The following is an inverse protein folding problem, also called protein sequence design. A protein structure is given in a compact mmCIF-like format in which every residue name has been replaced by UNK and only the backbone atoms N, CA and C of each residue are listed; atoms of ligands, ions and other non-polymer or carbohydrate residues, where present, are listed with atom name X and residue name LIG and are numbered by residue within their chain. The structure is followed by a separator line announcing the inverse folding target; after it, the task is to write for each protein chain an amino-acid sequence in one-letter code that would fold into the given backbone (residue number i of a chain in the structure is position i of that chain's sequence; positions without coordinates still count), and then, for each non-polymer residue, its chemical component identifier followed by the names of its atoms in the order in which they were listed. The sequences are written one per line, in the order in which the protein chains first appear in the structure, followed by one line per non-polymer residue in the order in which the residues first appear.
data_IF_564254603237
#
_entry.id   IF_564254603237
#
_cell.length_a   1.000
_cell.length_b   1.000
_cell.length_c   1.000
_cell.angle_alpha   90.00
_cell.angle_beta   90.00
_cell.angle_gamma   90.00
#
_symmetry.space_group_name_H-M   'P 1'
#
loop_
_entity.id
_entity.type
_entity.pdbx_description
1 polymer ?
#
# COMPACT_ATOMS: atom_id res chain seq x y z
N UNK A 1 -25.43 -8.24 91.32
CA UNK A 1 -24.92 -9.27 90.07
C UNK A 1 -25.40 -8.81 89.13
N UNK A 2 -26.68 -8.19 88.62
CA UNK A 2 -27.36 -8.09 87.56
C UNK A 2 -27.37 -7.00 86.73
N UNK A 3 -26.15 -5.93 86.96
CA UNK A 3 -25.67 -5.01 86.02
C UNK A 3 -24.37 -5.38 84.86
N UNK A 4 -24.02 -5.90 85.61
CA UNK A 4 -22.89 -6.97 84.73
C UNK A 4 -23.02 -7.93 83.64
N UNK A 5 -24.17 -8.33 83.46
CA UNK A 5 -24.38 -9.34 83.02
C UNK A 5 -25.14 -9.18 81.92
N UNK A 6 -25.85 -7.86 82.24
CA UNK A 6 -26.66 -7.05 80.74
C UNK A 6 -25.36 -6.37 80.18
N UNK A 7 -24.36 -5.94 80.48
CA UNK A 7 -22.70 -5.20 79.95
C UNK A 7 -22.52 -6.03 78.92
N UNK A 8 -21.99 -7.78 79.05
CA UNK A 8 -21.51 -8.56 78.58
C UNK A 8 -22.33 -9.06 77.71
N UNK A 9 -23.60 -8.79 77.72
CA UNK A 9 -24.99 -9.22 76.51
C UNK A 9 -24.64 -8.51 76.02
N UNK A 10 -24.57 -7.15 76.11
CA UNK A 10 -24.66 -5.84 75.18
C UNK A 10 -23.03 -5.62 73.94
N UNK A 11 -22.16 -6.48 74.62
CA UNK A 11 -20.71 -6.46 73.90
C UNK A 11 -20.76 -7.53 72.90
N UNK A 12 -21.44 -8.50 73.44
CA UNK A 12 -21.93 -9.81 72.33
C UNK A 12 -22.59 -9.63 71.25
N UNK A 13 -23.94 -8.43 71.11
CA UNK A 13 -24.76 -8.25 70.18
C UNK A 13 -24.13 -7.10 69.05
N UNK A 14 -22.78 -6.70 69.66
CA UNK A 14 -22.17 -5.39 68.94
C UNK A 14 -21.17 -6.15 67.35
N UNK A 15 -20.77 -7.69 67.46
CA UNK A 15 -19.81 -8.26 66.57
C UNK A 15 -20.35 -8.73 65.16
N UNK A 16 -21.73 -8.64 64.48
CA UNK A 16 -22.05 -9.53 63.93
C UNK A 16 -22.76 -8.62 62.63
N UNK A 17 -21.64 -7.63 62.54
CA UNK A 17 -22.42 -6.27 61.50
C UNK A 17 -20.67 -6.13 60.78
N UNK A 18 -21.02 -6.57 59.66
CA UNK A 18 -19.69 -6.39 58.93
C UNK A 18 -18.79 -7.42 58.12
N UNK A 19 -19.55 -7.80 56.53
CA UNK A 19 -18.83 -7.29 55.68
C UNK A 19 -19.46 -7.53 54.46
N UNK A 20 -20.68 -6.69 54.15
CA UNK A 20 -21.33 -6.36 52.93
C UNK A 20 -20.45 -5.21 51.87
N UNK A 21 -19.62 -4.71 52.29
CA UNK A 21 -19.07 -3.62 51.93
C UNK A 21 -18.01 -4.60 50.41
N UNK A 22 -17.45 -5.52 50.86
CA UNK A 22 -16.50 -6.31 50.36
C UNK A 22 -16.84 -6.78 48.39
N UNK A 23 -17.93 -7.07 49.06
CA UNK A 23 -18.49 -7.61 47.50
C UNK A 23 -18.96 -6.79 46.87
N UNK A 24 -19.76 -5.66 47.30
CA UNK A 24 -20.02 -4.60 46.37
C UNK A 24 -18.56 -3.91 45.52
N UNK A 25 -17.76 -4.01 46.08
CA UNK A 25 -16.46 -3.38 45.84
C UNK A 25 -15.64 -4.16 44.27
N UNK A 26 -16.01 -5.45 45.13
CA UNK A 26 -15.54 -7.09 44.05
C UNK A 26 -16.34 -6.71 42.39
N UNK A 27 -18.11 -6.49 42.37
CA UNK A 27 -18.87 -6.67 41.62
C UNK A 27 -18.40 -5.38 40.76
N UNK A 28 -18.20 -4.51 41.14
CA UNK A 28 -17.52 -2.65 40.55
C UNK A 28 -16.47 -3.18 39.95
N UNK A 29 -15.40 -3.39 40.62
CA UNK A 29 -14.42 -3.99 40.12
C UNK A 29 -14.43 -5.32 38.73
N UNK A 30 -15.52 -5.81 38.52
CA UNK A 30 -15.58 -7.38 37.53
C UNK A 30 -16.49 -6.06 36.60
N UNK A 31 -17.45 -5.58 36.51
CA UNK A 31 -18.11 -4.71 35.70
C UNK A 31 -16.98 -3.21 35.21
N UNK A 32 -16.10 -3.10 35.77
CA UNK A 32 -15.20 -2.31 35.13
C UNK A 32 -14.16 -3.50 33.88
N UNK A 33 -14.07 -4.40 34.42
CA UNK A 33 -13.01 -5.06 33.54
C UNK A 33 -13.86 -5.70 32.45
N UNK A 34 -15.17 -5.97 32.95
CA UNK A 34 -16.05 -6.38 31.70
C UNK A 34 -16.19 -5.32 30.53
N UNK A 35 -16.40 -3.96 31.09
CA UNK A 35 -16.24 -2.82 30.60
C UNK A 35 -15.35 -2.90 29.24
N UNK A 36 -13.84 -2.79 29.89
CA UNK A 36 -12.97 -2.93 29.06
C UNK A 36 -12.40 -3.89 28.15
N UNK A 37 -12.78 -5.08 28.50
CA UNK A 37 -12.90 -6.35 27.46
C UNK A 37 -14.09 -6.11 26.51
N UNK A 38 -14.97 -5.12 26.36
CA UNK A 38 -15.86 -5.30 25.39
C UNK A 38 -15.32 -3.95 24.52
N UNK A 39 -14.67 -3.19 25.02
CA UNK A 39 -13.58 -2.05 24.55
C UNK A 39 -12.76 -2.40 23.68
N UNK A 40 -11.88 -2.70 24.15
CA UNK A 40 -11.15 -3.86 23.27
C UNK A 40 -11.63 -4.82 22.33
N UNK A 41 -12.45 -5.10 22.72
CA UNK A 41 -13.29 -6.37 22.13
C UNK A 41 -13.30 -5.41 20.48
N UNK A 42 -14.35 -4.28 20.67
CA UNK A 42 -14.98 -3.73 19.80
C UNK A 42 -13.75 -2.74 18.87
N UNK A 43 -12.88 -1.67 19.80
CA UNK A 43 -11.53 -1.60 19.19
C UNK A 43 -10.45 -2.74 18.27
N UNK A 44 -10.40 -3.92 18.37
CA UNK A 44 -9.97 -5.28 17.63
C UNK A 44 -10.80 -5.44 16.41
N UNK A 45 -12.20 -5.44 16.83
CA UNK A 45 -13.52 -5.93 15.47
C UNK A 45 -13.00 -4.60 14.39
N UNK A 46 -12.63 -2.92 14.53
CA UNK A 46 -12.71 -2.11 14.11
C UNK A 46 -11.29 -2.09 13.07
N UNK A 47 -10.42 -2.05 14.03
CA UNK A 47 -9.02 -2.21 13.44
C UNK A 47 -9.19 -3.83 12.20
N UNK A 48 -9.60 -4.70 12.03
CA UNK A 48 -9.94 -5.71 11.51
C UNK A 48 -10.46 -5.64 10.27
N UNK A 49 -11.65 -4.26 10.44
CA UNK A 49 -12.65 -3.82 9.66
C UNK A 49 -11.74 -3.29 8.46
N UNK A 50 -11.13 -2.39 8.97
CA UNK A 50 -10.55 -1.27 8.52
C UNK A 50 -9.07 -2.27 8.03
N UNK A 51 -8.12 -3.17 8.53
CA UNK A 51 -7.77 -3.84 7.64
C UNK A 51 -7.87 -4.71 6.67
N UNK A 52 -9.41 -4.77 6.92
CA UNK A 52 -9.72 -5.60 5.20
C UNK A 52 -9.94 -4.83 4.36
N UNK A 53 -10.75 -3.78 4.73
CA UNK A 53 -10.99 -2.25 4.02
C UNK A 53 -9.21 -1.56 3.01
N UNK A 54 -8.56 -1.74 3.76
CA UNK A 54 -7.40 -1.23 3.02
C UNK A 54 -6.46 -2.40 2.24
N UNK A 55 -7.49 -3.49 2.40
CA UNK A 55 -6.47 -4.54 1.74
C UNK A 55 -7.47 -4.84 0.55
N UNK A 56 -8.44 -4.48 0.42
CA UNK A 56 -9.78 -4.48 -0.78
C UNK A 56 -9.24 -3.27 -1.67
N UNK A 57 -8.75 -2.51 -1.31
CA UNK A 57 -8.59 -0.76 -1.99
C UNK A 57 -7.07 -1.49 -2.43
N UNK A 58 -6.05 -2.26 -2.02
CA UNK A 58 -4.65 -2.97 -2.46
C UNK A 58 -5.04 -3.54 -3.48
N UNK A 59 -5.46 -4.61 -3.22
CA UNK A 59 -6.34 -6.02 -4.46
C UNK A 59 -7.70 -5.50 -5.42
N UNK A 60 -7.98 -4.35 -5.66
CA UNK A 60 -9.24 -3.87 -6.15
C UNK A 60 -8.46 -2.12 -7.16
N UNK A 61 -7.73 -2.15 -7.31
CA UNK A 61 -7.33 -0.76 -8.06
C UNK A 61 -8.53 0.19 -8.37
N UNK A 62 -8.53 1.47 -7.77
CA UNK A 62 -9.48 1.99 -8.20
C UNK A 62 -9.62 2.55 -9.60
N UNK A 63 -10.90 3.20 -10.34
CA UNK A 63 -11.41 3.37 -11.69
C UNK A 63 -10.21 4.76 -11.56
N UNK A 64 -9.37 5.24 -11.14
CA UNK A 64 -8.37 6.43 -11.46
C UNK A 64 -7.13 5.80 -11.57
N UNK A 65 -6.86 4.46 -11.20
CA UNK A 65 -5.54 3.60 -11.15
C UNK A 65 -5.13 3.87 -12.38
N UNK A 66 -3.61 4.01 -12.51
CA UNK A 66 -3.06 4.06 -13.80
C UNK A 66 -1.57 3.21 -13.27
N UNK A 67 -1.59 1.91 -14.04
CA UNK A 67 0.09 1.07 -13.84
C UNK A 67 0.70 1.42 -15.39
N UNK A 68 2.26 1.65 -14.73
CA UNK A 68 3.07 1.60 -16.29
C UNK A 68 3.96 0.39 -15.99
N UNK A 69 3.91 -0.30 -17.10
CA UNK A 69 5.22 -1.32 -17.09
C UNK A 69 6.37 -0.96 -18.40
N UNK A 70 7.42 -1.62 -18.27
CA UNK A 70 8.45 -1.57 -19.25
C UNK A 70 8.72 -2.74 -19.50
N UNK A 71 9.14 -3.45 -20.31
CA UNK A 71 9.94 -3.98 -20.70
C UNK A 71 10.73 -3.81 -22.50
N UNK A 72 11.67 -4.64 -22.75
CA UNK A 72 12.31 -4.49 -24.04
C UNK A 72 11.80 -5.43 -25.44
N UNK A 73 11.95 -4.58 -26.11
CA UNK A 73 11.93 -5.46 -27.46
C UNK A 73 13.04 -7.51 -27.82
N UNK A 74 12.62 -8.07 -27.62
CA UNK A 74 13.14 -9.23 -27.86
C UNK A 74 14.12 -9.06 -29.32
N UNK A 75 14.99 -9.82 -28.43
CA UNK A 75 16.00 -9.68 -28.91
C UNK A 75 17.15 -8.37 -28.86
N UNK A 76 16.89 -7.77 -28.12
CA UNK A 76 17.20 -6.08 -28.09
C UNK A 76 18.89 -5.85 -27.14
N UNK A 77 19.67 -5.14 -27.88
CA UNK A 77 21.37 -5.26 -27.43
C UNK A 77 20.96 -3.50 -26.39
N UNK A 78 20.28 -3.08 -26.59
CA UNK A 78 20.13 -1.70 -26.06
C UNK A 78 20.49 -1.95 -24.41
N UNK A 79 21.79 -1.37 -23.77
CA UNK A 79 21.82 -1.18 -22.16
C UNK A 79 21.34 -0.12 -21.86
N UNK A 80 19.86 -0.56 -21.29
CA UNK A 80 19.20 0.77 -20.70
C UNK A 80 19.51 1.10 -19.10
N UNK A 81 20.21 2.12 -18.77
CA UNK A 81 20.52 2.74 -18.01
C UNK A 81 19.61 3.76 -17.00
N UNK A 82 18.84 4.52 -17.71
CA UNK A 82 17.56 4.76 -17.23
C UNK A 82 16.63 5.46 -17.83
N UNK A 83 15.15 4.95 -17.29
CA UNK A 83 14.02 5.62 -17.68
C UNK A 83 13.58 7.02 -16.93
N UNK A 84 12.71 7.69 -17.60
CA UNK A 84 12.12 8.91 -16.80
C UNK A 84 10.59 9.17 -17.86
N UNK A 85 9.55 8.70 -16.47
CA UNK A 85 8.14 8.94 -17.51
C UNK A 85 7.79 10.77 -16.97
N UNK A 86 7.04 11.04 -17.57
CA UNK A 86 6.52 12.73 -17.33
C UNK A 86 4.69 12.05 -18.01
N UNK A 87 3.75 12.78 -17.09
CA UNK A 87 2.49 12.77 -17.25
C UNK A 87 2.34 14.26 -17.05
N UNK A 88 1.82 14.72 -18.40
CA UNK A 88 1.10 16.10 -18.09
C UNK A 88 2.60 16.95 -17.75
N UNK A 89 3.35 16.76 -18.13
CA UNK A 89 4.58 17.72 -18.19
C UNK A 89 5.13 17.35 -16.50
N UNK A 90 4.42 16.67 -15.60
CA UNK A 90 4.79 16.23 -14.54
C UNK A 90 5.77 15.10 -14.52
N UNK A 91 6.57 15.12 -13.46
CA UNK A 91 7.70 13.53 -13.54
C UNK A 91 7.15 12.83 -12.74
N UNK A 92 7.16 11.62 -12.77
CA UNK A 92 6.31 11.07 -11.93
C UNK A 92 6.86 9.86 -11.61
N UNK A 93 7.74 9.39 -12.69
CA UNK A 93 9.09 7.96 -12.37
C UNK A 93 10.07 8.17 -13.18
N UNK A 94 11.15 7.84 -12.42
CA UNK A 94 12.64 7.92 -12.68
C UNK A 94 12.90 7.03 -12.18
N UNK A 95 13.78 5.75 -13.06
CA UNK A 95 13.83 4.72 -12.94
C UNK A 95 15.32 4.34 -13.54
N UNK A 96 16.49 3.94 -12.68
CA UNK A 96 18.09 3.51 -12.60
C UNK A 96 18.26 2.05 -13.07
N UNK A 97 18.46 1.38 -13.79
CA UNK A 97 18.26 -0.25 -13.93
C UNK A 97 19.88 -0.70 -13.31
N UNK A 98 19.91 -1.53 -12.78
CA UNK A 98 20.82 -2.39 -12.43
C UNK A 98 21.35 -3.00 -13.24
N UNK A 99 22.53 -3.56 -13.47
CA UNK A 99 22.47 -4.85 -14.23
C UNK A 99 21.85 -6.37 -13.99
N UNK A 100 21.43 -6.47 -13.23
CA UNK A 100 20.47 -7.86 -12.45
C UNK A 100 18.87 -7.46 -13.45
N UNK A 101 18.72 -6.38 -12.81
CA UNK A 101 17.03 -5.86 -14.10
C UNK A 101 17.78 -5.55 -15.24
N UNK A 102 18.36 -5.48 -16.10
CA UNK A 102 18.59 -5.39 -17.17
C UNK A 102 18.68 -6.60 -17.90
N UNK A 103 19.29 -7.35 -17.16
CA UNK A 103 19.41 -8.64 -17.39
C UNK A 103 17.90 -9.63 -17.65
N UNK A 104 17.22 -9.45 -16.44
CA UNK A 104 16.02 -9.64 -16.15
C UNK A 104 15.21 -9.16 -17.66
N UNK A 105 15.33 -8.51 -17.82
CA UNK A 105 14.30 -7.10 -19.20
C UNK A 105 14.99 -7.78 -20.47
N UNK A 106 15.58 -8.21 -20.24
CA UNK A 106 16.43 -8.75 -21.54
C UNK A 106 16.23 -10.41 -21.94
N UNK A 107 15.76 -11.23 -20.61
CA UNK A 107 15.50 -12.26 -20.72
C UNK A 107 13.71 -12.17 -21.06
N UNK A 108 13.10 -11.18 -21.16
CA UNK A 108 11.84 -11.24 -21.59
C UNK A 108 11.04 -10.88 -19.82
N UNK A 109 11.81 -10.13 -18.89
CA UNK A 109 10.66 -10.01 -17.90
C UNK A 109 10.38 -8.02 -18.62
N UNK A 110 9.08 -8.02 -17.66
CA UNK A 110 8.32 -6.72 -17.19
C UNK A 110 9.07 -6.51 -16.07
N UNK A 111 8.87 -4.91 -15.96
CA UNK A 111 8.69 -4.52 -15.01
C UNK A 111 7.91 -3.04 -15.07
N UNK A 112 7.29 -2.88 -13.53
CA UNK A 112 6.09 -2.11 -12.86
C UNK A 112 7.04 -0.95 -12.81
N UNK A 113 7.22 0.44 -13.29
CA UNK A 113 8.05 1.43 -12.91
C UNK A 113 7.23 2.37 -12.80
N UNK A 114 6.00 2.31 -12.84
CA UNK A 114 5.15 3.42 -12.26
C UNK A 114 3.37 2.64 -11.72
N UNK A 115 3.31 3.15 -10.68
CA UNK A 115 1.54 3.11 -10.10
C UNK A 115 0.92 4.19 -9.41
N UNK A 116 0.37 4.59 -9.54
CA UNK A 116 -0.57 5.93 -9.29
C UNK A 116 -2.29 6.40 -9.81
N UNK A 117 -2.60 7.18 -9.28
CA UNK A 117 -3.94 7.93 -9.71
C UNK A 117 -3.93 8.85 -10.56
N UNK A 118 -4.79 9.03 -11.68
CA UNK A 118 -5.08 9.97 -12.37
C UNK A 118 -6.48 10.13 -12.63
N UNK A 119 -6.39 11.33 -12.90
CA UNK A 119 -8.06 11.91 -13.51
C UNK A 119 -8.39 11.59 -14.68
N UNK A 120 -9.47 11.37 -14.80
CA UNK A 120 -10.31 10.74 -16.40
C UNK A 120 -9.93 11.75 -17.45
N UNK A 121 -9.90 11.35 -18.15
CA UNK A 121 -9.80 12.53 -19.51
C UNK A 121 -8.31 12.07 -20.84
N UNK A 122 -8.10 13.07 -21.33
CA UNK A 122 -6.88 12.84 -22.09
C UNK A 122 -5.63 13.90 -21.66
N UNK A 123 -4.72 12.28 -21.24
CA UNK A 123 -3.43 12.74 -21.26
C UNK A 123 -2.35 12.51 -22.09
N UNK A 124 -1.01 13.41 -21.80
CA UNK A 124 0.27 13.22 -22.65
C UNK A 124 1.57 12.66 -21.61
N UNK A 125 1.65 11.62 -22.87
CA UNK A 125 3.10 11.10 -21.85
C UNK A 125 4.33 11.09 -22.58
N UNK A 126 5.75 11.71 -21.61
CA UNK A 126 6.76 11.51 -22.24
C UNK A 126 7.74 10.65 -21.68
N UNK A 127 8.35 9.74 -22.48
CA UNK A 127 9.26 8.86 -22.00
C UNK A 127 10.20 9.10 -22.76
N UNK A 128 11.49 9.22 -21.57
CA UNK A 128 13.01 9.41 -21.63
C UNK A 128 13.61 8.00 -21.62
N UNK A 129 14.85 7.96 -22.83
CA UNK A 129 15.30 6.90 -22.61
C UNK A 129 16.91 7.10 -22.33
N UNK A 130 17.38 6.76 -21.24
CA UNK A 130 18.80 6.65 -21.23
C UNK A 130 19.64 5.47 -21.52
N UNK A 131 20.99 5.50 -22.17
CA UNK A 131 21.76 4.01 -21.94
C UNK A 131 22.63 3.94 -22.87
N UNK A 132 23.31 2.97 -23.25
CA UNK A 132 24.52 3.29 -24.09
C UNK A 132 23.85 1.89 -25.24
N UNK A 133 24.04 2.01 -26.77
CA UNK A 133 24.30 1.19 -28.07
C UNK A 133 25.41 0.03 -27.30
N UNK A 134 25.24 -1.10 -28.54
CA UNK A 134 26.08 -1.74 -28.80
C UNK A 134 27.93 -1.39 -28.89
N UNK A 135 27.93 -0.51 -29.45
CA UNK A 135 29.20 -0.10 -29.89
C UNK A 135 29.53 0.93 -28.69
N UNK A 136 28.99 1.34 -27.63
CA UNK A 136 29.44 1.79 -26.39
C UNK A 136 28.99 3.39 -26.10
N UNK A 137 28.33 4.13 -27.70
CA UNK A 137 28.03 5.24 -27.36
C UNK A 137 26.79 5.20 -26.50
N UNK A 138 26.99 6.59 -26.33
CA UNK A 138 25.38 7.02 -25.29
C UNK A 138 24.27 7.45 -26.28
N UNK A 139 22.98 6.95 -25.46
CA UNK A 139 22.16 6.67 -26.50
C UNK A 139 20.87 7.61 -25.19
N UNK A 140 20.22 8.36 -26.07
CA UNK A 140 19.10 9.55 -25.35
C UNK A 140 18.03 9.31 -26.35
N UNK A 141 16.56 8.98 -26.02
CA UNK A 141 15.53 9.39 -26.69
C UNK A 141 14.31 9.84 -26.32
N UNK A 142 13.66 10.67 -26.68
CA UNK A 142 12.72 10.88 -26.24
C UNK A 142 11.41 10.97 -27.14
N UNK A 143 10.01 10.10 -26.57
CA UNK A 143 9.12 9.83 -26.92
C UNK A 143 7.63 10.55 -26.59
N UNK A 144 7.02 11.39 -26.94
CA UNK A 144 5.73 11.85 -26.77
C UNK A 144 4.34 10.82 -27.56
N UNK A 145 3.11 10.43 -26.23
CA UNK A 145 2.28 9.91 -26.92
C UNK A 145 0.84 10.59 -25.94
N UNK A 146 -0.07 10.36 -26.82
CA UNK A 146 -1.37 10.96 -26.22
C UNK A 146 -2.01 9.48 -25.72
N UNK A 147 -2.24 9.43 -24.63
CA UNK A 147 -3.34 8.49 -23.96
C UNK A 147 -4.67 8.68 -23.44
N UNK A 148 -5.96 8.06 -23.52
CA UNK A 148 -7.38 8.36 -22.76
C UNK A 148 -7.04 7.45 -21.80
N UNK A 149 -8.02 8.07 -20.60
CA UNK A 149 -8.19 7.31 -19.30
C UNK A 149 -9.58 7.08 -19.16
N UNK A 150 -10.12 6.20 -19.15
CA UNK A 150 -11.30 6.10 -18.73
C UNK A 150 -11.87 5.89 -17.39
N UNK A 151 -13.02 5.82 -17.06
CA UNK A 151 -13.66 5.62 -15.57
C UNK A 151 -13.51 3.57 -15.24
N UNK A 152 -11.83 3.31 -15.33
CA UNK A 152 -11.66 1.94 -15.18
C UNK A 152 -9.82 2.21 -14.90
N UNK A 153 -9.47 1.34 -14.21
CA UNK A 153 -7.88 0.66 -14.45
C UNK A 153 -7.50 0.77 -15.71
N UNK A 154 -6.19 1.38 -15.71
CA UNK A 154 -5.66 1.41 -16.72
C UNK A 154 -4.33 0.85 -16.79
N UNK A 155 -3.24 -0.22 -17.55
CA UNK A 155 -2.24 -0.59 -17.58
C UNK A 155 -1.46 -0.46 -19.11
N UNK A 156 -0.53 0.29 -18.75
CA UNK A 156 -0.33 0.46 -19.72
C UNK A 156 1.31 -0.29 -19.99
N UNK A 157 1.54 -0.78 -20.98
CA UNK A 157 2.82 -1.29 -21.34
C UNK A 157 3.64 -0.21 -22.01
N UNK A 158 4.84 -0.24 -22.26
CA UNK A 158 6.03 0.17 -22.72
C UNK A 158 7.32 -0.52 -23.31
N UNK A 159 7.18 -1.03 -24.43
CA UNK A 159 8.21 -2.01 -25.36
C UNK A 159 9.38 -1.11 -25.73
N UNK A 160 10.50 -0.83 -25.22
CA UNK A 160 11.73 -0.24 -25.50
C UNK A 160 13.01 -1.12 -26.29
N UNK A 161 13.16 -0.53 -27.51
CA UNK A 161 14.21 -0.97 -28.43
C UNK A 161 15.40 -0.07 -29.05
N UNK A 162 16.36 -0.86 -28.98
CA UNK A 162 17.46 0.42 -29.76
C UNK A 162 17.47 1.01 -30.99
N UNK A 163 17.80 1.56 -31.80
CA UNK A 163 18.09 1.83 -33.26
C UNK A 163 18.60 1.06 -34.13
N UNK A 164 18.84 -0.07 -33.62
CA UNK A 164 19.57 -0.78 -34.54
C UNK A 164 18.20 -1.87 -34.93
N UNK A 165 17.50 -2.07 -34.23
CA UNK A 165 16.39 -3.31 -33.74
C UNK A 165 15.08 -3.15 -34.91
N UNK A 166 15.11 -1.86 -36.09
CA UNK A 166 13.96 -1.53 -36.94
C UNK A 166 13.07 -1.30 -36.38
N UNK A 167 12.60 -1.54 -34.99
CA UNK A 167 11.43 -1.39 -34.19
C UNK A 167 11.53 0.05 -34.24
N UNK A 168 10.42 0.91 -33.57
CA UNK A 168 9.88 2.17 -32.86
C UNK A 168 10.67 2.41 -31.68
N UNK A 169 11.67 3.22 -31.33
CA UNK A 169 12.24 3.54 -29.94
C UNK A 169 11.43 3.18 -28.67
N UNK A 170 10.06 3.45 -28.42
CA UNK A 170 9.07 3.50 -27.49
C UNK A 170 8.17 3.00 -28.50
N UNK A 171 7.20 1.73 -28.21
CA UNK A 171 6.06 1.27 -28.41
C UNK A 171 5.24 1.59 -27.24
N UNK A 172 3.62 2.00 -27.18
CA UNK A 172 2.46 1.68 -26.28
C UNK A 172 1.67 1.12 -26.80
N UNK A 173 1.35 0.18 -25.57
CA UNK A 173 0.40 -0.42 -25.72
C UNK A 173 -1.16 -0.84 -24.45
N UNK A 174 -2.28 -1.22 -24.77
CA UNK A 174 -2.80 -1.51 -23.44
C UNK A 174 -2.39 -2.93 -22.93
N UNK A 175 -1.97 -3.54 -21.68
CA UNK A 175 -1.48 -4.26 -21.30
C UNK A 175 -2.65 -5.65 -20.57
#
# INVERSE_FOLDING_TARGET
MSRAILRVLLCLLAGVFAPAQAEDTYRQQMKGLDEQVQEVKSDVLSIAAELNQLRERLLYPSDTHLAVFVALARGETLRLDAVQIKIDGQPVANYLYSFKELEALQKGGVQRIYTGNIATGEHDIEISLNGKLANGKDHTHIEHFAFTKAVKPKLMGLTLAGPDSGQPAVSIGDW
#
